data_IF_343415779680
#
_entry.id   IF_343415779680
#
_cell.length_a   1.000
_cell.length_b   1.000
_cell.length_c   1.000
_cell.angle_alpha   90.00
_cell.angle_beta   90.00
_cell.angle_gamma   90.00
#
_symmetry.space_group_name_H-M   'P 1'
#
loop_
_entity.id
_entity.type
_entity.pdbx_description
1 polymer ?
#
# COMPACT_ATOMS: atom_id res chain seq x y z
N UNK A 1 6.07 5.28 11.03
CA UNK A 1 6.21 4.43 12.34
C UNK A 1 7.29 5.09 13.00
N UNK A 2 8.14 4.80 14.09
CA UNK A 2 8.77 6.38 15.51
C UNK A 2 10.04 5.59 14.49
N UNK A 3 10.31 4.62 13.82
CA UNK A 3 11.68 3.83 13.59
C UNK A 3 12.07 3.54 11.72
N UNK A 4 12.62 3.80 10.94
CA UNK A 4 12.70 2.80 10.01
C UNK A 4 12.93 1.39 10.02
N UNK A 5 12.42 0.70 9.55
CA UNK A 5 12.90 -0.84 9.58
C UNK A 5 11.96 -1.73 11.01
N UNK A 6 10.94 -0.86 11.70
CA UNK A 6 10.17 -1.15 12.67
C UNK A 6 8.84 -2.14 12.15
N UNK A 7 8.24 -2.72 12.57
CA UNK A 7 7.21 -3.27 12.13
C UNK A 7 5.94 -2.15 13.35
N UNK A 8 4.39 -1.97 12.95
CA UNK A 8 3.71 -1.46 13.65
C UNK A 8 2.83 -2.19 14.54
N UNK A 9 1.97 -1.72 15.83
CA UNK A 9 1.00 -2.41 16.23
C UNK A 9 0.76 -3.46 15.67
N UNK A 10 0.01 -4.27 15.42
CA UNK A 10 -0.62 -5.64 14.95
C UNK A 10 -2.12 -5.27 15.66
N UNK A 11 -2.57 -4.62 14.91
CA UNK A 11 -4.06 -4.65 15.63
C UNK A 11 -5.39 -5.74 15.77
N UNK A 12 -5.04 -6.27 14.47
CA UNK A 12 -5.80 -7.67 13.99
C UNK A 12 -5.10 -8.99 14.39
N UNK A 13 -3.64 -8.75 14.96
CA UNK A 13 -2.97 -9.53 15.37
C UNK A 13 -2.55 -10.34 14.09
N UNK A 14 -2.54 -11.45 14.00
CA UNK A 14 -2.43 -12.22 12.85
C UNK A 14 -2.79 -12.09 11.29
N UNK A 15 -4.26 -11.69 12.10
CA UNK A 15 -4.70 -11.23 10.51
C UNK A 15 -4.56 -9.55 10.13
N UNK A 16 -3.46 -8.82 11.07
CA UNK A 16 -3.23 -7.93 10.46
C UNK A 16 -2.20 -8.28 9.24
N UNK A 17 -2.06 -7.47 8.03
CA UNK A 17 -1.24 -7.67 6.78
C UNK A 17 -0.58 -6.23 6.90
N UNK A 18 0.53 -6.25 7.10
CA UNK A 18 1.51 -4.68 6.66
C UNK A 18 1.96 -4.97 5.17
N UNK A 19 1.84 -3.92 4.15
CA UNK A 19 2.62 -4.36 3.60
C UNK A 19 3.83 -2.75 2.78
N UNK A 20 4.99 -3.25 1.99
CA UNK A 20 5.49 -1.99 2.00
C UNK A 20 4.97 -1.80 0.51
N UNK A 21 5.30 -0.74 -0.20
CA UNK A 21 5.89 -0.27 -1.82
C UNK A 21 7.17 -0.13 -1.75
N UNK A 22 7.46 -1.09 -2.90
CA UNK A 22 8.81 -1.07 -3.18
C UNK A 22 8.77 -0.60 -5.03
N UNK A 23 10.19 0.13 -5.62
CA UNK A 23 10.52 0.39 -6.35
C UNK A 23 9.71 1.61 -6.38
N UNK A 24 9.52 2.69 -5.88
CA UNK A 24 8.99 4.16 -5.76
C UNK A 24 10.03 4.60 -6.35
N UNK A 25 10.11 5.90 -7.45
CA UNK A 25 11.37 6.72 -7.84
C UNK A 25 10.72 7.72 -7.11
N UNK A 26 11.35 8.81 -6.40
CA UNK A 26 11.54 9.81 -5.66
C UNK A 26 12.02 10.79 -6.65
N UNK A 27 11.52 12.11 -7.10
CA UNK A 27 12.03 13.25 -7.66
C UNK A 27 12.55 14.48 -6.41
N UNK A 28 13.88 15.39 -6.99
CA UNK A 28 13.88 16.38 -6.19
C UNK A 28 12.79 17.74 -6.44
N UNK A 29 12.00 17.17 -8.05
CA UNK A 29 11.13 17.95 -8.27
C UNK A 29 9.91 18.31 -7.91
N UNK A 30 9.65 17.16 -7.53
CA UNK A 30 8.24 16.67 -7.21
C UNK A 30 7.55 15.47 -6.91
N UNK A 31 6.72 14.83 -6.20
CA UNK A 31 6.16 13.37 -6.47
C UNK A 31 5.50 12.96 -7.41
N UNK A 32 6.87 12.86 -8.16
CA UNK A 32 6.34 11.75 -9.57
C UNK A 32 6.37 10.44 -8.39
N UNK A 33 5.41 9.93 -8.59
CA UNK A 33 5.16 8.48 -8.27
C UNK A 33 5.31 7.60 -9.94
N UNK A 34 6.25 7.34 -10.03
CA UNK A 34 6.58 6.62 -11.13
C UNK A 34 7.28 5.45 -10.75
N UNK A 35 6.78 4.49 -10.66
CA UNK A 35 7.27 3.17 -10.61
C UNK A 35 8.65 2.98 -11.47
N UNK A 36 9.57 1.90 -10.82
CA UNK A 36 10.46 1.81 -11.38
C UNK A 36 10.39 1.22 -12.87
N UNK A 37 11.21 1.30 -14.19
CA UNK A 37 11.19 0.78 -15.32
C UNK A 37 11.35 -0.45 -14.75
N UNK A 38 10.88 -1.97 -16.27
CA UNK A 38 11.49 -3.19 -15.52
C UNK A 38 12.99 -3.73 -15.40
N UNK A 39 13.49 -2.50 -16.15
CA UNK A 39 14.79 -2.93 -15.95
C UNK A 39 15.75 -2.10 -14.39
N UNK A 40 14.50 -2.34 -13.25
CA UNK A 40 14.77 -1.94 -12.00
C UNK A 40 15.41 -0.57 -11.91
N UNK A 41 15.38 0.29 -12.62
CA UNK A 41 16.02 1.75 -12.54
C UNK A 41 14.48 3.19 -12.33
N UNK A 42 15.15 4.01 -11.90
CA UNK A 42 14.59 5.01 -11.76
C UNK A 42 14.75 6.14 -12.76
N UNK A 43 13.87 7.19 -13.01
CA UNK A 43 14.27 8.32 -14.08
C UNK A 43 15.71 8.87 -13.56
N UNK A 44 16.09 9.55 -14.59
CA UNK A 44 17.80 10.35 -13.70
C UNK A 44 16.77 11.71 -13.31
N UNK A 45 17.81 11.44 -11.80
CA UNK A 45 17.76 12.52 -11.15
C UNK A 45 16.61 12.14 -9.90
N UNK A 46 16.02 10.47 -10.33
CA UNK A 46 15.36 10.37 -9.14
C UNK A 46 15.86 8.97 -8.28
N UNK A 47 15.61 9.24 -7.44
CA UNK A 47 15.80 8.00 -6.01
C UNK A 47 14.74 7.13 -6.15
N UNK A 48 14.91 5.73 -6.49
CA UNK A 48 14.43 4.48 -5.59
C UNK A 48 14.50 4.69 -4.00
N UNK A 49 12.96 4.49 -3.47
CA UNK A 49 12.86 4.20 -2.32
C UNK A 49 11.54 3.03 -1.54
N UNK A 50 12.15 2.46 -0.72
CA UNK A 50 10.91 1.68 0.01
C UNK A 50 10.23 2.26 0.74
N UNK A 51 8.75 2.33 0.26
CA UNK A 51 8.02 3.30 1.49
C UNK A 51 8.17 2.65 3.29
N UNK A 52 7.81 3.24 4.02
CA UNK A 52 7.85 2.40 5.13
C UNK A 52 6.47 1.88 5.59
N UNK A 53 5.97 0.51 6.08
CA UNK A 53 5.15 -0.23 5.93
C UNK A 53 4.04 0.24 6.58
N UNK A 54 3.17 -0.10 5.67
CA UNK A 54 1.72 0.54 6.15
C UNK A 54 0.82 -0.40 6.10
N UNK A 55 -0.41 -0.21 6.50
CA UNK A 55 -1.85 -1.23 6.80
C UNK A 55 -3.11 -0.14 5.77
N UNK A 56 -3.37 -1.24 5.55
CA UNK A 56 -5.26 -1.37 5.43
C UNK A 56 -6.39 -1.08 6.16
N UNK A 57 -7.21 -0.51 6.19
CA UNK A 57 -8.01 -0.07 7.65
C UNK A 57 -9.44 -0.20 6.67
N UNK A 58 -10.23 -0.82 6.55
CA UNK A 58 -11.62 -0.69 6.59
C UNK A 58 -12.58 -0.25 7.47
N UNK A 59 -13.00 1.02 7.21
CA UNK A 59 -13.79 1.38 8.43
C UNK A 59 -15.68 0.97 7.86
N UNK A 60 -15.74 0.05 6.54
CA UNK A 60 -16.74 -0.95 6.25
C UNK A 60 -16.76 -2.15 6.54
N UNK A 61 -17.27 -3.14 5.98
CA UNK A 61 -17.59 -4.38 6.09
C UNK A 61 -16.71 -4.81 4.74
N UNK A 62 -15.67 -5.35 5.04
CA UNK A 62 -14.95 -5.97 4.09
C UNK A 62 -15.37 -7.12 3.37
N UNK A 63 -16.52 -7.55 4.17
CA UNK A 63 -17.47 -9.09 3.43
C UNK A 63 -16.62 -9.61 4.14
N UNK A 64 -16.09 -11.22 3.03
CA UNK A 64 -15.30 -12.22 3.59
C UNK A 64 -13.73 -11.96 3.91
N UNK A 65 -13.06 -11.11 3.49
CA UNK A 65 -11.81 -10.77 3.29
C UNK A 65 -11.05 -9.81 4.69
N UNK A 66 -12.43 -9.11 5.39
CA UNK A 66 -12.36 -8.71 6.90
C UNK A 66 -11.66 -7.05 6.47
N UNK A 67 -11.43 -6.72 7.65
CA UNK A 67 -11.13 -4.67 8.26
C UNK A 67 -9.87 -5.16 8.35
N UNK A 68 -8.39 -5.67 7.78
CA UNK A 68 -7.53 -5.85 7.94
C UNK A 68 -6.88 -6.21 6.46
N UNK A 69 -7.92 -6.40 5.61
CA UNK A 69 -7.40 -7.44 4.09
C UNK A 69 -6.84 -6.32 3.03
N UNK A 70 -5.60 -6.93 2.77
CA UNK A 70 -4.75 -5.64 1.45
C UNK A 70 -5.76 -4.90 0.92
N UNK A 71 -7.12 -5.99 0.44
CA UNK A 71 -7.87 -5.28 -1.01
C UNK A 71 -9.19 -5.27 -0.56
N UNK A 72 -9.99 -4.62 -1.28
CA UNK A 72 -11.57 -4.77 -0.84
C UNK A 72 -11.96 -6.05 -1.81
N UNK A 73 -13.04 -6.25 -0.94
CA UNK A 73 -13.56 -7.42 -1.49
C UNK A 73 -14.63 -7.42 -2.24
N UNK A 74 -14.14 -7.84 -3.56
CA UNK A 74 -14.90 -7.57 -5.30
C UNK A 74 -16.51 -7.08 -5.03
N UNK A 75 -16.58 -8.38 -4.17
CA UNK A 75 -17.81 -8.20 -4.24
C UNK A 75 -18.98 -6.81 -3.92
N UNK A 76 -18.04 -5.91 -2.45
CA UNK A 76 -18.47 -5.19 -1.80
C UNK A 76 -17.55 -4.15 -2.62
N UNK A 77 -16.44 -3.71 -3.26
CA UNK A 77 -16.38 -3.32 -4.21
C UNK A 77 -17.35 -2.57 -5.55
N UNK A 78 -18.12 -3.89 -6.18
CA UNK A 78 -19.18 -3.44 -6.93
C UNK A 78 -20.12 -3.15 -6.46
N UNK A 79 -20.76 -3.08 -5.11
CA UNK A 79 -21.89 -2.39 -4.67
C UNK A 79 -21.76 -1.51 -4.37
N UNK A 80 -20.31 -0.85 -4.16
CA UNK A 80 -19.73 0.24 -3.67
C UNK A 80 -19.84 1.27 -5.27
N UNK A 81 -19.51 0.43 -6.32
CA UNK A 81 -19.16 1.35 -7.26
C UNK A 81 -20.41 1.61 -8.35
N UNK A 82 -21.36 0.52 -8.21
CA UNK A 82 -22.54 1.10 -8.81
C UNK A 82 -22.45 0.07 -10.16
N UNK A 83 -21.47 -0.60 -10.19
CA UNK A 83 -21.69 -1.13 -11.02
C UNK A 83 -21.84 -2.69 -11.63
N UNK A 84 -23.43 -2.81 -11.80
CA UNK A 84 -23.49 -4.14 -11.71
C UNK A 84 -23.15 -4.74 -12.85
#
# INVERSE_FOLDING_TARGET
MPRAGQWGPDPGGPLTQWHQHEGICFSPFGFEFSFETPFWTCPVGSTSITTPPMLHVWIIDNGKEGPFSADLDKTVQRQLTGRS
#
